data_IF_384659274252
#
_entry.id   IF_384659274252
#
_cell.length_a   1.000
_cell.length_b   1.000
_cell.length_c   1.000
_cell.angle_alpha   90.00
_cell.angle_beta   90.00
_cell.angle_gamma   90.00
#
_symmetry.space_group_name_H-M   'P 1'
#
loop_
_entity.id
_entity.type
_entity.pdbx_description
1 polymer ?
#
# COMPACT_ATOMS: atom_id res chain seq x y z
N UNK A 1 67.49 -13.41 86.34
CA UNK A 1 68.69 -12.50 86.70
C UNK A 1 69.13 -11.88 84.97
N UNK A 2 68.89 -10.40 85.20
CA UNK A 2 69.08 -9.57 84.18
C UNK A 2 67.98 -8.56 83.25
N UNK A 3 67.55 -7.75 84.04
CA UNK A 3 68.23 -6.27 84.21
C UNK A 3 68.09 -5.57 82.30
N UNK A 4 67.28 -4.48 82.53
CA UNK A 4 67.22 -4.03 81.26
C UNK A 4 66.24 -2.48 81.93
N UNK A 5 66.71 -1.58 82.51
CA UNK A 5 65.87 -0.67 83.03
C UNK A 5 64.99 0.38 81.85
N UNK A 6 65.52 1.58 82.97
CA UNK A 6 64.11 2.62 82.20
C UNK A 6 64.69 4.15 81.90
N UNK A 7 64.39 4.73 80.88
CA UNK A 7 64.26 6.08 81.37
C UNK A 7 63.29 7.11 80.72
N UNK A 8 63.28 8.14 81.51
CA UNK A 8 61.83 9.26 81.97
C UNK A 8 61.64 10.48 80.84
N UNK A 9 60.91 10.66 80.24
CA UNK A 9 60.81 12.49 80.61
C UNK A 9 59.52 12.72 79.80
N UNK A 10 58.27 13.90 80.44
CA UNK A 10 57.62 14.94 80.63
C UNK A 10 57.32 15.57 79.21
N UNK A 11 56.36 16.04 79.54
CA UNK A 11 55.48 17.71 79.31
C UNK A 11 55.17 17.89 78.20
N UNK A 12 53.78 18.10 77.98
CA UNK A 12 52.94 19.23 77.34
C UNK A 12 53.38 19.78 76.28
N UNK A 13 52.45 19.54 75.30
CA UNK A 13 51.46 21.00 74.62
C UNK A 13 50.50 21.10 73.82
N UNK A 14 49.99 21.63 73.81
CA UNK A 14 49.09 22.16 72.55
C UNK A 14 49.14 22.06 71.02
N UNK A 15 48.54 22.27 69.81
CA UNK A 15 48.27 22.74 68.74
C UNK A 15 47.36 21.81 67.75
N UNK A 16 46.33 22.35 67.99
CA UNK A 16 45.41 23.51 67.04
C UNK A 16 45.68 23.18 65.61
N UNK A 17 44.13 22.21 65.01
CA UNK A 17 43.78 22.65 64.02
C UNK A 17 44.38 21.74 62.55
N UNK A 18 44.08 21.00 61.64
CA UNK A 18 43.61 20.43 60.33
C UNK A 18 43.13 19.00 59.94
N UNK A 19 41.58 19.11 60.04
CA UNK A 19 41.20 17.99 59.96
C UNK A 19 39.36 18.11 59.85
N UNK A 20 39.11 19.35 58.77
CA UNK A 20 37.88 19.47 58.49
C UNK A 20 37.68 20.20 57.30
N UNK A 21 38.75 20.13 56.35
CA UNK A 21 38.25 20.58 55.21
C UNK A 21 38.65 19.35 53.63
N UNK A 22 38.56 18.44 54.54
CA UNK A 22 38.92 16.75 53.27
C UNK A 22 37.66 15.97 53.48
N UNK A 23 36.25 16.44 54.29
CA UNK A 23 35.70 15.45 54.13
C UNK A 23 34.46 16.22 53.03
N UNK A 24 34.00 17.50 52.81
CA UNK A 24 33.57 18.50 51.97
C UNK A 24 33.90 17.96 50.49
N UNK A 25 35.47 18.25 50.48
CA UNK A 25 35.43 18.04 48.87
C UNK A 25 35.25 16.28 48.36
N UNK A 26 35.67 15.63 48.32
CA UNK A 26 34.52 14.21 48.25
C UNK A 26 33.44 13.70 48.03
N UNK A 27 32.77 14.65 48.54
CA UNK A 27 31.08 14.55 48.70
C UNK A 27 30.25 15.28 47.41
N UNK A 28 31.45 16.80 47.07
CA UNK A 28 30.74 17.74 45.94
C UNK A 28 31.02 16.54 45.01
N UNK A 29 32.22 16.22 44.13
CA UNK A 29 32.48 15.31 43.13
C UNK A 29 31.80 13.94 42.91
N UNK A 30 31.26 13.31 44.15
CA UNK A 30 30.42 12.30 43.75
C UNK A 30 29.27 12.77 43.10
N UNK A 31 28.42 13.75 43.16
CA UNK A 31 27.35 14.15 42.91
C UNK A 31 27.40 14.47 41.22
N UNK A 32 27.95 15.22 41.21
CA UNK A 32 28.74 15.74 39.43
C UNK A 32 28.84 14.69 38.58
N UNK A 33 29.35 13.31 39.25
CA UNK A 33 29.52 12.47 38.43
C UNK A 33 28.25 11.03 38.28
N UNK A 34 27.55 11.18 39.52
CA UNK A 34 26.12 10.47 39.18
C UNK A 34 25.53 11.13 38.32
N UNK A 35 24.85 12.04 38.79
CA UNK A 35 24.20 13.33 37.57
C UNK A 35 24.24 12.70 36.11
N UNK A 36 25.95 13.21 35.58
CA UNK A 36 26.13 12.71 33.94
C UNK A 36 25.96 11.31 33.67
N UNK A 37 26.01 10.33 34.46
CA UNK A 37 25.98 9.01 34.31
C UNK A 37 23.82 9.18 34.02
N UNK A 38 23.40 9.11 35.22
CA UNK A 38 21.78 9.08 34.95
C UNK A 38 21.47 10.02 33.10
N UNK A 39 21.98 11.44 33.27
CA UNK A 39 21.35 11.60 32.18
C UNK A 39 22.16 10.95 30.80
N UNK A 40 23.32 10.66 30.12
CA UNK A 40 24.02 9.96 29.44
C UNK A 40 22.67 8.53 29.45
N UNK A 41 21.99 8.00 30.22
CA UNK A 41 21.08 6.47 30.58
C UNK A 41 20.20 6.90 29.91
N UNK A 42 19.31 8.14 30.37
CA UNK A 42 18.32 9.21 29.65
C UNK A 42 18.13 9.87 28.37
N UNK A 43 19.54 10.00 27.70
CA UNK A 43 19.36 10.20 26.81
C UNK A 43 20.20 8.89 25.42
N UNK A 44 20.40 8.27 25.94
CA UNK A 44 20.36 7.26 25.06
C UNK A 44 19.57 5.88 25.06
N UNK A 45 18.49 6.05 25.74
CA UNK A 45 17.13 5.71 25.82
C UNK A 45 16.34 6.42 24.98
N UNK A 46 16.32 7.54 24.91
CA UNK A 46 15.44 9.14 23.70
C UNK A 46 16.11 8.58 22.14
N UNK A 47 16.80 7.98 21.57
CA UNK A 47 17.68 7.76 20.11
C UNK A 47 16.77 6.90 19.69
N UNK A 48 16.05 5.30 20.44
CA UNK A 48 15.65 4.33 19.87
C UNK A 48 14.02 5.01 19.60
N UNK A 49 13.12 6.17 19.38
CA UNK A 49 12.34 6.04 18.33
C UNK A 49 12.59 5.78 17.16
N UNK A 50 12.72 4.50 17.59
CA UNK A 50 12.13 3.82 15.86
C UNK A 50 11.26 4.07 14.97
N UNK A 51 11.24 4.88 14.46
CA UNK A 51 10.09 5.55 13.26
C UNK A 51 9.44 4.63 12.94
N UNK A 52 8.42 3.92 13.36
CA UNK A 52 7.92 3.02 12.35
C UNK A 52 7.25 3.96 11.75
N UNK A 53 7.94 4.29 10.52
CA UNK A 53 6.83 4.11 9.42
C UNK A 53 6.02 3.33 8.77
N UNK A 54 4.78 3.51 9.98
CA UNK A 54 3.42 2.91 9.43
C UNK A 54 3.43 2.90 7.69
N UNK A 55 3.81 1.90 7.16
CA UNK A 55 3.78 2.05 6.24
C UNK A 55 2.12 2.52 5.62
N UNK A 56 2.12 3.22 4.93
CA UNK A 56 0.95 3.82 4.82
C UNK A 56 0.26 3.06 4.34
N UNK A 57 -1.49 2.56 5.33
CA UNK A 57 -2.76 1.99 5.02
C UNK A 57 -3.06 2.69 3.74
N UNK A 58 -2.59 2.84 2.74
CA UNK A 58 -3.51 3.43 1.35
C UNK A 58 -4.23 2.14 1.21
N UNK A 59 -5.23 2.62 2.12
CA UNK A 59 -6.99 2.69 1.44
C UNK A 59 -7.31 1.89 0.35
N UNK A 60 -6.89 0.62 -0.72
CA UNK A 60 -7.49 0.40 -1.18
C UNK A 60 -8.48 0.42 -2.02
N UNK A 61 -8.51 0.37 -3.59
CA UNK A 61 -10.48 0.75 -3.52
C UNK A 61 -10.05 0.99 -5.36
N UNK A 62 -11.18 0.26 -5.46
CA UNK A 62 -11.67 -0.19 -6.87
C UNK A 62 -13.19 0.12 -7.11
N UNK A 63 -13.44 0.60 -7.85
CA UNK A 63 -15.06 0.73 -8.03
C UNK A 63 -15.46 1.03 -9.29
N UNK A 64 -16.43 1.08 -9.84
CA UNK A 64 -17.09 1.33 -10.99
C UNK A 64 -18.53 2.59 -11.14
N UNK A 65 -17.97 3.63 -10.96
CA UNK A 65 -18.72 5.11 -10.68
C UNK A 65 -19.73 5.05 -11.37
N UNK A 66 -19.80 4.81 -13.00
CA UNK A 66 -20.69 4.58 -13.78
C UNK A 66 -20.18 3.30 -15.02
N UNK A 67 -21.62 3.63 -15.28
CA UNK A 67 -21.55 2.79 -17.00
C UNK A 67 -23.01 2.98 -17.04
N UNK A 68 -22.25 3.33 -18.55
CA UNK A 68 -23.50 3.76 -19.86
C UNK A 68 -23.20 3.27 -21.02
N UNK A 69 -23.83 2.75 -21.79
CA UNK A 69 -24.41 2.04 -23.08
C UNK A 69 -24.52 3.03 -23.50
N UNK A 70 -23.55 3.25 -25.29
CA UNK A 70 -24.14 4.19 -26.03
C UNK A 70 -24.11 3.21 -27.62
N UNK A 71 -24.75 3.33 -28.25
CA UNK A 71 -25.12 2.94 -29.88
C UNK A 71 -24.83 3.16 -30.72
N UNK A 72 -23.63 3.08 -31.23
CA UNK A 72 -23.47 3.75 -32.81
C UNK A 72 -24.12 3.00 -33.82
N UNK A 73 -24.38 3.48 -34.91
CA UNK A 73 -24.94 2.34 -36.50
C UNK A 73 -24.49 1.09 -36.55
N UNK A 74 -23.10 0.98 -36.61
CA UNK A 74 -22.37 -0.08 -36.53
C UNK A 74 -21.93 -1.24 -35.28
N UNK A 75 -21.84 -0.34 -34.14
CA UNK A 75 -21.73 -1.22 -33.00
C UNK A 75 -22.26 -0.62 -31.79
N UNK A 76 -22.13 -1.46 -30.32
CA UNK A 76 -22.80 -0.62 -29.34
C UNK A 76 -21.76 -1.02 -28.08
N UNK A 77 -21.49 -0.51 -27.63
CA UNK A 77 -19.80 0.42 -26.52
C UNK A 77 -20.37 0.83 -25.24
N UNK A 78 -20.04 -0.17 -24.22
CA UNK A 78 -20.01 0.03 -23.01
C UNK A 78 -18.53 1.31 -22.34
N UNK A 79 -19.27 2.20 -22.29
CA UNK A 79 -18.36 3.36 -21.35
C UNK A 79 -18.60 2.83 -20.11
N UNK A 80 -17.67 2.62 -19.33
CA UNK A 80 -16.90 1.94 -17.86
C UNK A 80 -15.99 3.45 -17.36
N UNK A 81 -17.10 4.30 -15.96
CA UNK A 81 -15.96 4.98 -15.39
C UNK A 81 -15.54 4.30 -14.17
N UNK A 82 -14.28 4.48 -14.11
CA UNK A 82 -13.91 3.49 -12.59
C UNK A 82 -13.15 4.56 -12.12
N UNK A 83 -13.59 4.36 -10.81
CA UNK A 83 -12.43 5.20 -9.51
C UNK A 83 -11.28 4.15 -9.04
N UNK A 84 -10.26 4.26 -8.61
CA UNK A 84 -9.31 3.31 -7.70
C UNK A 84 -8.28 3.82 -7.43
N UNK A 85 -7.45 3.59 -6.69
CA UNK A 85 -6.26 3.48 -5.84
C UNK A 85 -5.79 1.96 -5.58
N UNK A 86 -4.20 1.70 -6.34
CA UNK A 86 -3.73 0.87 -6.11
C UNK A 86 -2.98 0.48 -5.01
N UNK A 87 -2.91 -0.57 -4.07
CA UNK A 87 -1.69 -0.90 -2.82
C UNK A 87 -0.31 -0.47 -2.99
N UNK A 88 0.26 -0.42 -2.10
CA UNK A 88 1.80 -0.54 -2.46
C UNK A 88 2.42 -1.99 -3.20
N UNK A 89 1.88 -2.99 -2.42
CA UNK A 89 2.58 -4.34 -3.34
C UNK A 89 2.13 -4.17 -4.67
N UNK A 90 1.03 -3.44 -5.05
CA UNK A 90 0.66 -3.92 -6.65
C UNK A 90 1.66 -2.65 -7.35
N UNK A 91 1.91 -1.40 -6.72
CA UNK A 91 2.60 -0.38 -7.28
C UNK A 91 4.44 -0.79 -7.32
N UNK A 92 4.35 -1.53 -6.01
CA UNK A 92 5.87 -2.03 -6.31
C UNK A 92 5.95 -3.22 -7.38
N UNK A 93 5.37 -4.54 -7.50
CA UNK A 93 5.18 -5.43 -8.21
C UNK A 93 5.90 -4.42 -9.58
N UNK A 94 4.58 -3.63 -10.33
CA UNK A 94 4.57 -2.99 -11.43
C UNK A 94 6.46 -2.15 -11.23
N UNK A 95 7.08 -2.11 -10.55
CA UNK A 95 8.39 -0.95 -10.54
C UNK A 95 9.41 -1.75 -10.23
N UNK A 96 8.69 -3.19 -10.22
CA UNK A 96 10.14 -4.27 -9.95
C UNK A 96 9.74 -4.82 -11.56
N UNK A 97 9.31 -4.46 -12.55
CA UNK A 97 9.05 -5.31 -14.21
C UNK A 97 7.64 -6.04 -14.25
N UNK A 98 6.71 -6.57 -12.88
CA UNK A 98 5.84 -7.33 -13.09
C UNK A 98 4.60 -7.09 -13.31
N UNK A 99 4.26 -6.81 -14.84
CA UNK A 99 2.94 -6.51 -14.99
C UNK A 99 1.63 -6.93 -14.01
N UNK A 100 0.78 -6.12 -13.97
CA UNK A 100 -0.51 -5.88 -13.34
C UNK A 100 -1.27 -5.84 -14.58
N UNK A 101 -2.46 -6.74 -14.49
CA UNK A 101 -3.35 -6.61 -15.50
C UNK A 101 -4.98 -6.16 -14.44
N UNK A 102 -5.80 -5.38 -14.68
CA UNK A 102 -7.16 -5.07 -14.70
C UNK A 102 -8.28 -5.63 -15.95
N UNK A 103 -8.86 -6.70 -15.33
CA UNK A 103 -9.80 -7.35 -16.29
C UNK A 103 -11.36 -6.65 -15.53
N UNK A 104 -11.58 -6.34 -16.87
CA UNK A 104 -13.34 -5.32 -16.90
C UNK A 104 -14.10 -6.88 -17.54
N UNK A 105 -15.24 -7.07 -16.98
CA UNK A 105 -16.22 -7.97 -17.17
C UNK A 105 -17.30 -7.25 -17.18
N UNK A 106 -18.31 -7.30 -18.25
CA UNK A 106 -19.80 -7.28 -18.39
C UNK A 106 -20.44 -8.33 -18.90
N UNK A 107 -21.22 -8.17 -18.34
CA UNK A 107 -22.77 -9.35 -18.97
C UNK A 107 -24.15 -8.58 -18.75
N UNK A 108 -25.17 -9.01 -20.07
CA UNK A 108 -26.52 -8.43 -19.82
C UNK A 108 -26.93 -9.81 -19.87
N UNK A 109 -27.98 -9.40 -19.11
CA UNK A 109 -29.17 -10.77 -18.94
C UNK A 109 -30.44 -10.26 -18.81
N UNK A 110 -31.40 -11.08 -19.48
CA UNK A 110 -32.50 -10.56 -19.47
C UNK A 110 -33.59 -11.22 -18.84
N UNK A 111 -34.20 -9.99 -17.81
CA UNK A 111 -34.76 -10.46 -16.41
C UNK A 111 -36.52 -10.84 -16.44
N UNK A 112 -36.84 -11.07 -17.27
CA UNK A 112 -38.23 -10.96 -18.08
C UNK A 112 -38.57 -12.57 -17.84
N UNK A 113 -37.53 -13.11 -18.43
CA UNK A 113 -37.44 -14.64 -18.16
C UNK A 113 -36.94 -15.33 -16.92
N UNK A 114 -37.60 -15.73 -16.33
CA UNK A 114 -36.99 -17.03 -15.17
C UNK A 114 -37.24 -18.20 -14.91
N UNK A 115 -35.71 -19.25 -14.58
CA UNK A 115 -35.89 -19.53 -13.59
C UNK A 115 -34.32 -19.00 -13.56
N UNK A 116 -33.50 -18.81 -14.26
CA UNK A 116 -31.74 -18.64 -13.66
C UNK A 116 -31.05 -17.66 -14.78
N UNK A 117 -31.62 -16.38 -15.35
CA UNK A 117 -31.06 -14.95 -15.52
C UNK A 117 -29.94 -15.42 -16.47
N UNK A 118 -30.85 -15.95 -18.07
CA UNK A 118 -29.98 -16.12 -19.22
C UNK A 118 -28.96 -15.16 -19.33
N UNK A 119 -27.76 -15.57 -19.45
CA UNK A 119 -26.46 -14.10 -20.09
C UNK A 119 -26.63 -14.42 -21.35
N UNK A 120 -27.55 -13.22 -21.85
CA UNK A 120 -27.46 -13.23 -23.28
C UNK A 120 -26.37 -12.70 -23.99
N UNK A 121 -25.24 -12.38 -22.92
CA UNK A 121 -23.84 -11.35 -23.47
C UNK A 121 -22.98 -11.35 -22.58
N UNK A 122 -21.72 -11.62 -22.71
CA UNK A 122 -20.84 -11.89 -21.85
C UNK A 122 -19.50 -11.10 -22.64
N UNK A 123 -19.30 -9.95 -21.82
CA UNK A 123 -17.45 -9.62 -22.82
C UNK A 123 -16.89 -9.27 -21.63
N UNK A 124 -15.16 -9.40 -21.87
CA UNK A 124 -14.25 -9.15 -21.25
C UNK A 124 -13.07 -8.62 -21.70
N UNK A 125 -12.63 -7.18 -21.01
CA UNK A 125 -11.51 -6.61 -21.52
C UNK A 125 -10.08 -6.89 -20.45
N UNK A 126 -8.84 -7.17 -21.43
CA UNK A 126 -7.92 -6.91 -20.31
C UNK A 126 -7.34 -5.46 -20.71
N UNK A 127 -6.95 -5.00 -19.58
CA UNK A 127 -5.70 -3.81 -19.44
C UNK A 127 -4.40 -4.16 -19.04
N UNK A 128 -3.71 -4.24 -19.43
CA UNK A 128 -2.27 -4.65 -19.09
C UNK A 128 -1.66 -3.38 -18.66
N UNK A 129 -0.89 -2.83 -17.19
CA UNK A 129 -0.31 -2.29 -16.98
C UNK A 129 1.20 -2.32 -16.47
N UNK A 130 2.12 -2.06 -17.22
CA UNK A 130 3.72 -2.23 -16.92
C UNK A 130 4.46 -0.74 -16.73
N UNK A 131 5.45 -0.98 -16.06
CA UNK A 131 6.66 0.07 -15.93
C UNK A 131 7.64 -0.53 -16.47
N UNK A 132 8.17 0.24 -17.78
CA UNK A 132 9.19 0.42 -18.24
C UNK A 132 10.23 0.82 -17.59
N UNK A 133 11.04 0.26 -17.27
CA UNK A 133 12.34 0.89 -16.41
C UNK A 133 13.39 1.66 -16.82
N UNK A 134 13.81 1.44 -17.86
CA UNK A 134 14.70 1.62 -18.71
C UNK A 134 14.22 2.99 -19.69
N UNK A 135 13.22 3.54 -19.61
CA UNK A 135 12.49 4.54 -20.19
C UNK A 135 11.99 5.43 -19.25
N UNK A 136 11.31 4.64 -17.73
CA UNK A 136 11.12 5.36 -16.77
C UNK A 136 9.24 5.74 -17.16
N UNK A 137 8.74 4.86 -17.87
CA UNK A 137 7.52 5.16 -18.40
C UNK A 137 6.62 4.22 -18.23
N UNK A 138 5.46 4.41 -17.94
CA UNK A 138 4.02 3.45 -17.03
C UNK A 138 3.46 3.21 -18.90
N UNK A 139 3.20 2.07 -19.27
CA UNK A 139 2.89 1.13 -20.15
C UNK A 139 1.35 0.68 -19.95
N UNK A 140 0.04 1.17 -20.86
CA UNK A 140 -1.00 0.60 -20.75
C UNK A 140 -1.45 -0.34 -22.35
N UNK A 141 -1.64 -1.46 -21.96
CA UNK A 141 -2.15 -2.10 -23.25
C UNK A 141 -3.49 -2.41 -23.09
N UNK A 142 -4.38 -2.70 -24.07
CA UNK A 142 -5.24 -3.49 -24.45
C UNK A 142 -5.02 -4.55 -24.81
N UNK A 143 -4.61 -5.35 -24.19
CA UNK A 143 -4.67 -7.00 -24.77
C UNK A 143 -5.30 -7.69 -25.79
N UNK A 144 -6.31 -7.03 -25.94
CA UNK A 144 -7.77 -7.74 -27.45
C UNK A 144 -7.04 -6.91 -28.65
N UNK A 145 -6.44 -5.61 -28.41
CA UNK A 145 -6.33 -5.19 -29.68
C UNK A 145 -4.76 -4.84 -29.98
N UNK A 146 -3.97 -5.05 -28.77
CA UNK A 146 -2.67 -5.17 -28.76
C UNK A 146 -1.83 -3.42 -28.94
N UNK A 147 -3.11 -2.94 -28.61
CA UNK A 147 -2.90 -1.44 -28.66
C UNK A 147 -1.72 -1.10 -27.65
N UNK A 148 -0.96 -0.17 -27.11
CA UNK A 148 -0.24 0.23 -26.15
C UNK A 148 0.16 2.00 -25.95
N UNK A 149 -0.35 2.37 -25.29
CA UNK A 149 -0.29 3.76 -24.69
C UNK A 149 1.14 4.13 -23.76
N UNK A 150 1.71 5.10 -23.43
CA UNK A 150 3.45 4.96 -22.94
C UNK A 150 2.42 6.55 -21.98
N UNK A 151 2.87 6.92 -21.03
CA UNK A 151 2.57 7.99 -19.53
C UNK A 151 4.10 8.24 -18.79
N UNK A 152 4.01 9.40 -19.02
CA UNK A 152 5.20 10.13 -17.99
C UNK A 152 5.19 9.28 -16.83
N UNK A 153 3.56 9.47 -16.02
CA UNK A 153 3.38 9.17 -14.98
C UNK A 153 2.42 8.51 -14.31
N UNK A 154 2.88 8.21 -13.36
CA UNK A 154 1.56 7.03 -12.61
C UNK A 154 -0.07 7.83 -12.49
N UNK A 155 0.06 9.41 -12.81
CA UNK A 155 -1.08 9.98 -12.43
C UNK A 155 -1.92 10.26 -13.84
N UNK A 156 -1.15 10.22 -14.71
CA UNK A 156 -1.19 10.59 -16.57
C UNK A 156 -2.42 8.93 -16.52
N UNK A 157 -1.45 7.85 -16.25
CA UNK A 157 -1.55 6.84 -16.19
C UNK A 157 -3.14 6.32 -15.55
N UNK A 158 -3.39 7.10 -14.43
CA UNK A 158 -4.50 6.81 -13.33
C UNK A 158 -5.80 7.53 -14.08
N UNK A 159 -5.41 8.67 -14.63
CA UNK A 159 -6.21 9.68 -15.63
C UNK A 159 -6.89 8.59 -16.51
N UNK A 160 -6.07 8.13 -17.43
CA UNK A 160 -6.59 7.41 -18.98
C UNK A 160 -7.19 6.27 -18.63
N UNK A 161 -7.18 5.60 -17.27
CA UNK A 161 -7.62 3.96 -16.63
C UNK A 161 -8.75 4.22 -16.01
N UNK A 162 -9.14 5.61 -15.35
CA UNK A 162 -10.33 6.02 -14.65
C UNK A 162 -11.38 5.90 -15.94
N UNK A 163 -11.02 5.92 -17.33
CA UNK A 163 -12.13 5.83 -18.32
C UNK A 163 -11.24 5.13 -19.31
N UNK A 164 -11.61 3.71 -19.45
CA UNK A 164 -10.97 3.16 -20.22
C UNK A 164 -11.56 3.04 -21.85
N UNK A 165 -10.95 2.28 -22.37
CA UNK A 165 -11.45 2.46 -23.91
C UNK A 165 -12.66 1.78 -24.18
N UNK A 166 -13.99 2.43 -24.20
CA UNK A 166 -15.13 1.81 -24.08
C UNK A 166 -15.09 0.41 -24.89
N UNK A 167 -15.77 -0.46 -23.70
CA UNK A 167 -15.58 -2.18 -24.00
C UNK A 167 -17.14 -2.60 -25.28
N UNK A 168 -16.35 -2.73 -26.37
CA UNK A 168 -17.48 -2.78 -27.16
C UNK A 168 -18.15 -4.11 -26.70
N UNK A 169 -19.51 -4.10 -26.46
CA UNK A 169 -20.50 -5.82 -26.31
C UNK A 169 -20.51 -6.16 -27.38
N UNK A 170 -21.05 -5.73 -28.47
CA UNK A 170 -21.38 -6.34 -29.76
C UNK A 170 -21.05 -5.54 -30.82
N UNK A 171 -20.86 -6.01 -32.26
CA UNK A 171 -21.01 -6.09 -33.81
C UNK A 171 -22.49 -6.25 -33.89
N UNK A 172 -23.31 -5.15 -34.29
CA UNK A 172 -24.52 -5.21 -34.10
C UNK A 172 -25.49 -5.73 -32.90
N UNK A 173 -25.69 -5.60 -32.05
CA UNK A 173 -26.23 -6.32 -30.65
C UNK A 173 -27.96 -5.74 -30.62
N UNK A 174 -27.82 -7.08 -31.80
CA UNK A 174 -29.48 -7.62 -31.65
C UNK A 174 -30.61 -7.75 -30.48
N UNK A 175 -30.30 -7.26 -29.57
CA UNK A 175 -31.05 -7.41 -27.65
C UNK A 175 -32.43 -8.52 -28.05
N UNK A 176 -32.79 -9.30 -27.50
CA UNK A 176 -34.10 -10.05 -27.66
C UNK A 176 -34.92 -8.33 -26.75
N UNK A 177 -35.90 -8.74 -26.95
CA UNK A 177 -37.14 -7.68 -26.24
C UNK A 177 -37.33 -7.99 -24.72
N UNK A 178 -37.37 -7.45 -23.93
CA UNK A 178 -37.99 -7.30 -21.96
C UNK A 178 -36.97 -6.50 -21.81
N UNK A 179 -36.85 -6.71 -20.30
CA UNK A 179 -36.38 -6.48 -19.11
C UNK A 179 -35.01 -6.92 -19.47
N UNK A 180 -33.85 -5.84 -20.04
CA UNK A 180 -32.53 -6.06 -20.06
C UNK A 180 -31.93 -5.46 -18.26
N UNK A 181 -31.06 -5.81 -18.03
CA UNK A 181 -30.40 -5.69 -17.35
C UNK A 181 -28.87 -5.89 -16.89
N UNK A 182 -27.90 -4.95 -17.48
CA UNK A 182 -26.53 -4.94 -17.80
C UNK A 182 -25.84 -5.22 -16.32
N UNK A 183 -24.49 -5.79 -16.22
CA UNK A 183 -23.88 -5.39 -15.32
C UNK A 183 -22.70 -5.42 -15.47
N UNK A 184 -21.37 -4.70 -15.15
CA UNK A 184 -20.29 -4.29 -15.09
C UNK A 184 -19.36 -4.60 -14.08
N UNK A 185 -18.06 -5.44 -13.84
CA UNK A 185 -17.36 -5.35 -12.94
C UNK A 185 -16.04 -4.63 -13.17
N UNK A 186 -15.07 -4.43 -12.19
CA UNK A 186 -13.08 -4.54 -12.26
C UNK A 186 -12.94 -5.06 -11.43
N UNK A 187 -11.95 -6.03 -11.56
CA UNK A 187 -10.63 -6.81 -10.35
C UNK A 187 -9.63 -6.82 -11.71
N UNK A 188 -8.50 -6.80 -10.44
CA UNK A 188 -7.40 -7.45 -10.79
C UNK A 188 -7.26 -8.97 -11.28
N UNK A 189 -6.07 -9.31 -12.35
CA UNK A 189 -6.44 -10.70 -12.55
C UNK A 189 -4.94 -11.31 -12.30
N UNK A 190 -5.13 -11.90 -11.04
CA UNK A 190 -4.70 -12.50 -9.85
C UNK A 190 -3.47 -13.78 -11.28
N UNK A 191 -4.51 -14.16 -11.65
CA UNK A 191 -3.92 -14.98 -13.06
C UNK A 191 -2.38 -14.87 -13.53
N UNK A 192 -2.34 -13.59 -14.41
CA UNK A 192 -1.88 -12.92 -15.36
C UNK A 192 -0.18 -12.63 -14.62
N UNK A 193 -0.43 -12.69 -13.29
CA UNK A 193 1.00 -12.69 -12.25
C UNK A 193 1.65 -14.19 -12.35
N UNK A 194 3.33 -14.04 -12.43
CA UNK A 194 4.03 -15.10 -12.30
C UNK A 194 3.60 -16.11 -11.39
N UNK A 195 3.65 -17.22 -11.84
CA UNK A 195 3.17 -18.25 -10.58
C UNK A 195 3.63 -18.07 -9.13
N UNK A 196 5.21 -17.76 -9.34
CA UNK A 196 5.46 -17.71 -8.08
C UNK A 196 4.87 -16.96 -7.16
N UNK A 197 4.36 -15.75 -7.37
CA UNK A 197 3.79 -14.75 -6.67
C UNK A 197 2.06 -15.15 -6.40
N UNK A 198 1.48 -15.84 -6.99
CA UNK A 198 -0.14 -15.71 -7.27
C UNK A 198 -0.25 -16.18 -5.82
N UNK A 199 0.33 -17.27 -5.35
CA UNK A 199 -0.01 -17.96 -3.59
C UNK A 199 -0.22 -16.68 -2.38
N UNK A 200 0.79 -15.87 -3.18
CA UNK A 200 0.67 -14.03 -2.31
C UNK A 200 -0.36 -13.68 -2.37
N UNK A 201 -0.83 -13.35 -3.40
CA UNK A 201 -1.55 -12.65 -4.36
C UNK A 201 -3.39 -13.36 -4.08
N UNK A 202 -3.23 -14.41 -3.71
CA UNK A 202 -4.88 -14.82 -3.26
C UNK A 202 -4.94 -14.42 -1.92
N UNK A 203 -3.83 -14.11 -0.70
CA UNK A 203 -3.60 -14.50 0.41
C UNK A 203 -3.93 -13.01 0.98
N UNK A 204 -3.28 -11.78 0.00
CA UNK A 204 -3.27 -10.42 0.05
C UNK A 204 -4.47 -9.62 -0.66
N UNK A 205 -4.67 -8.54 0.80
CA UNK A 205 -5.84 -7.70 -0.12
C UNK A 205 -5.71 -6.77 -0.43
N UNK A 206 -4.36 -6.24 -0.87
CA UNK A 206 -3.94 -5.34 -2.03
C UNK A 206 -4.02 -6.25 -3.59
N UNK A 207 -4.14 -7.48 -3.76
CA UNK A 207 -3.79 -7.90 -4.78
C UNK A 207 -5.33 -8.45 -5.19
N UNK A 208 -6.31 -8.73 -4.16
CA UNK A 208 -7.43 -9.06 -4.35
C UNK A 208 -8.47 -7.77 -4.10
N UNK A 209 -7.65 -6.52 -5.17
CA UNK A 209 -8.73 -5.41 -5.14
C UNK A 209 -10.00 -5.99 -6.46
N UNK A 210 -11.18 -5.79 -6.32
CA UNK A 210 -11.84 -6.01 -6.60
C UNK A 210 -13.45 -4.88 -6.89
N UNK A 211 -13.79 -4.29 -7.93
CA UNK A 211 -15.22 -3.81 -7.58
C UNK A 211 -16.24 -4.67 -7.38
N UNK A 212 -17.65 -3.59 -6.45
CA UNK A 212 -18.94 -4.50 -6.52
C UNK A 212 -19.45 -4.60 -8.05
N UNK A 213 -20.77 -5.42 -8.14
CA UNK A 213 -21.35 -5.13 -9.88
C UNK A 213 -21.69 -3.73 -9.49
N UNK A 214 -21.86 -3.23 -10.87
CA UNK A 214 -22.56 -2.07 -11.04
C UNK A 214 -23.42 -2.24 -11.95
N UNK A 215 -24.60 -1.47 -11.50
CA UNK A 215 -25.95 -2.44 -12.62
C UNK A 215 -26.87 -1.31 -13.29
N UNK A 216 -27.29 -1.36 -14.21
CA UNK A 216 -27.91 -0.68 -14.74
C UNK A 216 -29.06 -1.78 -15.78
N UNK A 217 -30.16 -1.16 -16.48
CA UNK A 217 -31.39 -0.83 -17.00
C UNK A 217 -31.12 -0.69 -18.37
N UNK A 218 -31.06 -1.39 -19.36
CA UNK A 218 -31.17 -0.84 -21.00
C UNK A 218 -32.69 -0.92 -20.72
N UNK A 219 -32.67 0.49 -20.86
CA UNK A 219 -33.87 1.46 -21.43
C UNK A 219 -34.37 0.58 -22.76
N UNK A 220 -35.33 0.40 -23.09
CA UNK A 220 -36.12 0.41 -24.36
C UNK A 220 -35.87 1.32 -25.32
#
# INVERSE_FOLDING_TARGET
MGAGGPLWSSASARGRGRGRLLLCQVAENTMIRLSHIVVMILAASLSSACGSETAGDRTVMLEVVNAEVQRTDDTTVLNAQLRYRFGDAVLDAMRHGVPVTLLVEARIVNRSNRPWLEVVLRTRRLYRLDYHALSSRYVLEDVSSGEQTTYSSYLALQDALARPPGLRLADDLSLPEGELVGSVRARLYIEDLPPAMRLSAYLSREWRLSSEWYVWTLGG
#
